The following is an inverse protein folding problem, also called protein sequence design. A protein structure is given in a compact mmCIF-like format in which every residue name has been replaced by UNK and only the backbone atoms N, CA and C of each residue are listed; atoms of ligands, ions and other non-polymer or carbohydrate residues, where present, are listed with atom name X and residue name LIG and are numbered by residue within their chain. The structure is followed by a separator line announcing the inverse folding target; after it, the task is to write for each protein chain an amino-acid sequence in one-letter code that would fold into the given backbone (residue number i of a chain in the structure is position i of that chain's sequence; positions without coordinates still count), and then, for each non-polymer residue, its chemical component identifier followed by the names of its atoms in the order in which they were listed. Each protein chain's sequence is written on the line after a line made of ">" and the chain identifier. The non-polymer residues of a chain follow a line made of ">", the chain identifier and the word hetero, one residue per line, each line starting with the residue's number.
data_IF_823727953962
#
_entry.id   IF_823727953962
#
_cell.length_a   1.000
_cell.length_b   1.000
_cell.length_c   1.000
_cell.angle_alpha   90.00
_cell.angle_beta   90.00
_cell.angle_gamma   90.00
#
_symmetry.space_group_name_H-M   'P 1'
#
loop_
_entity.id
_entity.type
_entity.pdbx_description
1 polymer ?
#
# COMPACT_ATOMS: atom_id res chain seq x y z
N UNK A 1 16.18 -44.27 55.74
CA UNK A 1 15.61 -44.15 53.96
C UNK A 1 14.26 -43.10 53.65
N UNK A 2 13.85 -42.13 54.38
CA UNK A 2 13.33 -40.89 53.96
C UNK A 2 14.13 -39.75 53.09
N UNK A 3 14.94 -39.16 52.70
CA UNK A 3 15.19 -38.28 51.98
C UNK A 3 15.70 -38.91 50.43
N UNK A 4 15.30 -39.90 50.01
CA UNK A 4 16.00 -40.07 48.64
C UNK A 4 14.84 -39.97 47.93
N UNK A 5 13.40 -40.47 48.70
CA UNK A 5 12.11 -40.47 47.80
C UNK A 5 11.21 -38.80 47.58
N UNK A 6 11.84 -38.32 48.76
CA UNK A 6 11.46 -36.75 48.47
C UNK A 6 11.66 -35.74 47.67
N UNK A 7 13.04 -36.05 47.41
CA UNK A 7 13.67 -35.46 45.49
C UNK A 7 13.05 -36.26 44.23
N UNK A 8 12.60 -37.71 44.33
CA UNK A 8 12.04 -38.11 43.24
C UNK A 8 10.91 -37.89 43.20
N UNK A 9 10.08 -37.54 44.45
CA UNK A 9 8.81 -36.60 44.23
C UNK A 9 8.60 -35.17 43.44
N UNK A 10 9.61 -34.37 43.96
CA UNK A 10 10.05 -32.99 43.52
C UNK A 10 10.60 -32.62 42.33
N UNK A 11 11.30 -33.91 41.64
CA UNK A 11 11.22 -34.09 39.80
C UNK A 11 10.56 -34.75 39.36
N UNK A 12 9.82 -35.15 39.93
CA UNK A 12 8.60 -35.91 38.93
C UNK A 12 7.71 -34.81 38.81
N UNK A 13 7.07 -34.27 39.89
CA UNK A 13 6.50 -32.71 39.35
C UNK A 13 7.01 -32.01 38.78
N UNK A 14 8.30 -31.68 38.93
CA UNK A 14 8.71 -30.49 37.84
C UNK A 14 9.08 -31.35 36.98
N UNK A 15 9.09 -32.27 35.87
CA UNK A 15 8.84 -32.79 35.12
C UNK A 15 7.44 -32.91 34.40
N UNK A 16 6.41 -32.85 35.05
CA UNK A 16 5.07 -32.77 35.12
C UNK A 16 4.74 -31.40 34.95
N UNK A 17 5.74 -30.78 35.45
CA UNK A 17 5.13 -29.25 35.38
C UNK A 17 5.57 -28.56 34.17
N UNK A 18 6.65 -29.19 33.55
CA UNK A 18 7.25 -28.72 32.01
C UNK A 18 6.49 -29.36 31.28
N UNK A 19 6.04 -30.33 31.06
CA UNK A 19 5.29 -31.04 29.92
C UNK A 19 3.93 -30.75 29.81
N UNK A 20 3.44 -29.47 30.73
CA UNK A 20 2.05 -28.59 30.17
C UNK A 20 2.30 -27.70 29.19
N UNK A 21 3.73 -27.20 29.01
CA UNK A 21 3.98 -26.25 27.47
C UNK A 21 3.71 -27.00 26.22
N UNK A 22 3.68 -28.30 26.00
CA UNK A 22 3.27 -28.78 24.58
C UNK A 22 1.60 -29.13 24.21
N UNK A 23 0.56 -28.08 24.78
CA UNK A 23 -0.61 -28.17 24.34
C UNK A 23 -1.27 -26.94 24.35
N UNK A 24 -0.42 -26.02 23.30
CA UNK A 24 -1.29 -25.37 22.61
C UNK A 24 -1.20 -25.86 20.84
N UNK A 25 -2.23 -26.90 20.77
CA UNK A 25 -3.51 -26.81 20.19
C UNK A 25 -3.40 -25.70 18.94
N UNK A 26 -3.74 -26.37 17.87
CA UNK A 26 -4.18 -25.71 16.52
C UNK A 26 -5.41 -25.34 17.06
N UNK A 27 -5.62 -24.27 17.06
CA UNK A 27 -7.33 -23.39 16.59
C UNK A 27 -7.44 -22.54 15.58
N UNK A 28 -8.44 -23.21 14.32
CA UNK A 28 -8.82 -22.81 13.28
C UNK A 28 -10.11 -22.14 13.99
N UNK A 29 -10.08 -20.79 12.99
CA UNK A 29 -11.85 -20.38 13.27
C UNK A 29 -11.52 -19.47 14.41
N UNK A 30 -11.37 -17.95 14.07
CA UNK A 30 -11.81 -16.56 14.33
C UNK A 30 -11.85 -16.04 15.89
N UNK A 31 -10.79 -15.54 15.82
CA UNK A 31 -11.24 -13.79 16.81
C UNK A 31 -9.55 -12.92 16.50
N UNK A 32 -9.71 -11.81 16.03
CA UNK A 32 -8.67 -11.05 16.23
C UNK A 32 -8.17 -10.91 17.25
N UNK A 33 -6.72 -11.11 17.12
CA UNK A 33 -5.75 -10.79 18.41
C UNK A 33 -5.31 -9.47 18.11
N UNK A 34 -6.42 -8.32 19.49
CA UNK A 34 -6.03 -7.62 19.53
C UNK A 34 -4.39 -7.11 20.27
N UNK A 35 -3.86 -6.40 19.37
CA UNK A 35 -2.75 -6.07 19.77
C UNK A 35 -2.75 -5.37 21.30
N UNK A 36 -1.57 -5.39 21.92
CA UNK A 36 -1.88 -4.99 23.70
C UNK A 36 -1.24 -3.66 23.23
N UNK A 37 -2.43 -2.44 23.10
CA UNK A 37 -2.27 -1.40 22.84
C UNK A 37 -2.32 -0.26 24.74
N UNK A 38 -1.68 0.21 25.34
CA UNK A 38 -1.58 0.94 26.85
C UNK A 38 -3.02 1.90 26.28
N UNK A 39 -3.46 1.56 27.58
CA UNK A 39 -4.79 2.62 27.79
C UNK A 39 -4.73 3.74 27.13
N UNK A 40 -6.15 3.88 25.88
CA UNK A 40 -6.35 5.03 25.96
C UNK A 40 -6.06 5.33 24.31
N UNK A 41 -5.84 5.16 23.30
CA UNK A 41 -5.06 4.91 21.99
C UNK A 41 -6.67 4.31 21.34
N UNK A 42 -7.27 5.24 20.49
CA UNK A 42 -8.51 4.76 19.48
C UNK A 42 -7.16 4.11 18.74
N UNK A 43 -8.00 2.51 18.58
CA UNK A 43 -7.10 1.75 17.66
C UNK A 43 -7.21 2.09 16.04
N UNK A 44 -6.17 2.06 15.34
CA UNK A 44 -6.17 2.04 13.64
C UNK A 44 -6.75 1.34 13.01
N UNK A 45 -7.83 1.58 12.26
CA UNK A 45 -8.24 0.70 11.30
C UNK A 45 -8.49 1.03 10.02
N UNK A 46 -8.89 0.40 9.07
CA UNK A 46 -9.88 0.61 7.86
C UNK A 46 -10.99 1.00 8.04
N UNK A 47 -11.78 1.61 7.57
CA UNK A 47 -12.86 2.52 8.09
C UNK A 47 -13.68 1.87 6.33
N UNK A 48 -13.36 2.22 5.17
CA UNK A 48 -13.94 1.75 3.85
C UNK A 48 -13.03 1.07 2.68
N UNK A 49 -13.34 0.49 1.93
CA UNK A 49 -13.06 0.28 0.66
C UNK A 49 -13.84 0.50 -0.68
N UNK A 50 -13.55 1.33 -1.32
CA UNK A 50 -14.49 1.69 -2.60
C UNK A 50 -14.00 1.79 -3.55
N UNK A 51 -14.29 1.86 -4.47
CA UNK A 51 -14.10 2.54 -6.34
C UNK A 51 -14.27 3.80 -5.92
N UNK A 52 -12.93 4.36 -6.58
CA UNK A 52 -13.39 5.93 -7.38
C UNK A 52 -14.76 5.99 -7.90
N UNK A 53 -15.54 7.06 -7.24
CA UNK A 53 -16.74 7.19 -7.94
C UNK A 53 -18.05 6.48 -7.05
N UNK A 54 -17.43 5.85 -6.11
CA UNK A 54 -18.58 4.86 -5.12
C UNK A 54 -18.31 3.59 -5.88
N UNK A 55 -19.45 2.86 -4.72
CA UNK A 55 -19.52 1.58 -5.03
C UNK A 55 -18.25 0.77 -3.88
N UNK A 56 -19.41 -0.60 -3.63
CA UNK A 56 -18.60 -1.62 -2.46
C UNK A 56 -17.52 -2.51 -3.46
N UNK A 57 -16.89 -2.21 -2.48
CA UNK A 57 -15.59 -3.60 -3.33
C UNK A 57 -15.36 -5.48 -2.92
N UNK A 58 -15.77 -5.11 -1.16
CA UNK A 58 -15.41 -5.84 -0.56
C UNK A 58 -16.45 -6.83 -1.28
N UNK A 59 -16.25 -8.10 -0.94
CA UNK A 59 -17.23 -9.44 -2.12
C UNK A 59 -17.25 -8.96 -3.23
N UNK A 60 -17.31 -7.74 -3.41
CA UNK A 60 -17.96 -7.30 -4.64
C UNK A 60 -17.67 -8.24 -6.22
N UNK A 61 -18.59 -8.99 -7.05
CA UNK A 61 -18.55 -9.46 -8.17
C UNK A 61 -18.71 -8.91 -9.68
N UNK A 62 -18.79 -7.65 -10.06
CA UNK A 62 -18.81 -6.76 -11.19
C UNK A 62 -17.85 -5.71 -10.91
N UNK A 63 -16.84 -6.14 -10.66
CA UNK A 63 -15.55 -5.22 -10.53
C UNK A 63 -15.10 -4.78 -12.00
N UNK A 64 -14.87 -3.24 -12.13
CA UNK A 64 -14.26 -2.98 -13.50
C UNK A 64 -12.95 -3.47 -13.64
N UNK A 65 -12.60 -3.81 -14.87
CA UNK A 65 -11.40 -4.54 -15.21
C UNK A 65 -10.33 -3.41 -14.71
N UNK A 66 -10.61 -2.04 -15.33
CA UNK A 66 -9.32 -0.62 -14.85
C UNK A 66 -10.07 -0.04 -13.39
N UNK A 67 -9.96 -1.12 -12.60
CA UNK A 67 -10.52 -0.53 -11.36
C UNK A 67 -9.46 0.62 -10.52
N UNK A 68 -9.76 1.39 -10.03
CA UNK A 68 -8.80 2.17 -9.04
C UNK A 68 -10.31 2.85 -7.58
N UNK A 69 -9.12 2.16 -6.41
CA UNK A 69 -9.84 1.85 -5.22
C UNK A 69 -9.34 2.99 -4.70
N UNK A 70 -10.34 3.41 -3.40
CA UNK A 70 -9.97 4.22 -1.90
C UNK A 70 -10.13 3.04 -0.96
N UNK A 71 -9.06 3.11 -0.08
CA UNK A 71 -8.58 2.80 0.94
C UNK A 71 -8.70 3.94 1.99
N UNK A 72 -10.00 4.13 2.79
CA UNK A 72 -10.62 4.75 3.39
C UNK A 72 -9.77 4.55 4.87
N UNK A 73 -8.83 4.72 5.94
CA UNK A 73 -8.92 4.27 7.22
C UNK A 73 -9.20 6.01 7.62
N UNK A 74 -9.12 5.26 9.54
CA UNK A 74 -9.77 6.26 10.67
C UNK A 74 -8.48 7.12 11.01
N UNK A 75 -7.33 7.17 10.59
CA UNK A 75 -6.58 7.63 11.00
C UNK A 75 -5.58 8.37 9.61
N UNK A 76 -4.62 9.24 10.05
CA UNK A 76 -4.26 9.99 8.67
C UNK A 76 -2.73 8.97 8.68
N UNK A 77 -2.73 8.28 7.22
CA UNK A 77 -1.95 6.92 6.60
C UNK A 77 -1.14 7.92 5.54
N UNK A 78 -1.53 9.03 4.72
CA UNK A 78 -0.68 9.32 3.82
C UNK A 78 0.38 10.51 4.09
N UNK A 79 0.76 10.82 5.48
CA UNK A 79 1.47 11.79 5.75
C UNK A 79 3.10 11.48 5.41
N UNK A 80 4.32 12.59 5.16
CA UNK A 80 5.10 12.14 4.29
C UNK A 80 6.26 11.95 4.95
N UNK A 81 6.59 11.86 6.42
CA UNK A 81 7.15 10.74 7.00
C UNK A 81 6.96 9.39 7.13
N UNK A 82 5.32 9.19 6.89
CA UNK A 82 5.54 7.52 7.31
C UNK A 82 5.16 6.76 5.57
N UNK A 83 4.34 8.12 4.48
CA UNK A 83 4.28 7.36 3.19
C UNK A 83 4.92 6.51 2.56
N UNK A 84 6.44 6.81 2.87
CA UNK A 84 7.56 5.79 1.96
C UNK A 84 7.84 4.29 2.53
N UNK A 85 7.11 4.10 3.63
CA UNK A 85 6.59 2.74 4.31
C UNK A 85 5.29 2.06 3.68
N UNK A 86 4.11 2.93 4.16
CA UNK A 86 2.57 2.83 3.57
C UNK A 86 2.33 2.66 2.10
N UNK A 87 3.32 3.14 1.36
CA UNK A 87 3.48 2.81 -0.32
C UNK A 87 3.17 1.44 -0.09
N UNK A 88 4.50 0.94 0.42
CA UNK A 88 5.04 -0.89 -0.16
C UNK A 88 4.09 -1.65 1.00
N UNK A 89 2.54 -1.09 1.70
CA UNK A 89 1.85 -1.81 2.69
C UNK A 89 0.96 -2.56 1.95
N UNK A 90 0.54 -2.04 0.28
CA UNK A 90 -0.54 -2.12 -0.06
C UNK A 90 0.02 -3.29 -1.24
N UNK A 91 -0.92 -4.68 -2.10
CA UNK A 91 -0.64 -5.57 -2.32
C UNK A 91 -1.77 -5.93 -3.63
N UNK A 92 -1.62 -6.59 -4.89
CA UNK A 92 -3.32 -6.76 -4.96
C UNK A 92 -2.26 -8.82 -5.88
N UNK A 93 -3.03 -9.36 -5.38
CA UNK A 93 -3.05 -10.64 -5.92
C UNK A 93 -4.38 -11.60 -6.53
N UNK A 94 -3.93 -12.05 -7.41
CA UNK A 94 -5.02 -13.18 -8.62
C UNK A 94 -5.53 -14.42 -7.46
N UNK A 95 -6.71 -14.73 -8.00
CA UNK A 95 -7.27 -16.47 -7.76
C UNK A 95 -5.87 -17.32 -7.81
N UNK A 96 -5.22 -17.12 -8.33
CA UNK A 96 -3.81 -17.95 -9.19
C UNK A 96 -2.47 -17.65 -7.79
N UNK A 97 -2.49 -16.91 -6.98
CA UNK A 97 -1.36 -16.44 -6.25
C UNK A 97 -0.68 -15.55 -6.92
N UNK A 98 -0.71 -15.58 -8.16
CA UNK A 98 -0.21 -14.46 -9.09
C UNK A 98 -0.36 -12.98 -8.92
N UNK A 99 0.98 -12.21 -8.48
CA UNK A 99 1.16 -10.94 -8.12
C UNK A 99 1.04 -10.05 -8.69
N UNK A 100 0.02 -8.72 -8.65
CA UNK A 100 -0.51 -7.58 -9.99
C UNK A 100 0.36 -6.41 -9.24
N UNK A 101 1.09 -5.96 -10.82
CA UNK A 101 1.74 -4.62 -10.14
C UNK A 101 0.60 -3.78 -9.97
N UNK A 102 0.74 -2.68 -9.07
CA UNK A 102 -0.30 -1.44 -8.99
C UNK A 102 0.28 -0.28 -8.37
N UNK A 103 0.09 0.86 -8.57
CA UNK A 103 0.05 2.03 -8.45
C UNK A 103 -0.73 2.48 -7.49
N UNK A 104 0.40 2.29 -6.11
CA UNK A 104 -0.49 3.27 -4.66
C UNK A 104 0.20 4.94 -4.36
N UNK A 105 -1.24 5.33 -4.54
CA UNK A 105 -0.95 7.00 -4.73
C UNK A 105 -1.16 7.70 -3.68
N UNK A 106 -1.34 8.82 -3.04
CA UNK A 106 -1.88 9.59 -1.96
C UNK A 106 -2.42 11.11 -2.71
N UNK A 107 -3.19 11.66 -2.52
CA UNK A 107 -3.22 13.37 -2.25
C UNK A 107 -2.49 13.49 -1.07
N UNK A 108 -1.67 15.14 -1.59
CA UNK A 108 -1.21 15.60 -0.30
C UNK A 108 -1.31 16.34 0.95
N UNK A 109 -1.22 15.59 2.11
CA UNK A 109 -2.31 16.00 3.20
C UNK A 109 -2.06 17.40 3.61
N UNK A 110 -1.20 18.31 2.88
CA UNK A 110 -1.33 19.88 3.20
C UNK A 110 -2.03 20.54 2.35
N UNK A 111 -2.59 19.62 1.22
CA UNK A 111 -3.33 20.63 0.31
C UNK A 111 -4.61 20.48 0.54
N UNK A 112 -4.74 19.24 0.56
CA UNK A 112 -6.31 18.60 1.56
C UNK A 112 -6.61 17.68 2.61
N UNK A 113 -6.74 18.52 3.20
CA UNK A 113 -6.71 17.30 4.68
C UNK A 113 -7.84 16.58 4.72
N UNK A 114 -8.65 16.50 3.42
CA UNK A 114 -9.95 15.78 4.12
C UNK A 114 -9.00 14.31 3.28
N UNK A 115 -8.29 14.00 2.50
CA UNK A 115 -7.73 13.42 1.54
C UNK A 115 -6.64 12.33 3.00
N UNK A 116 -6.33 13.08 3.35
CA UNK A 116 -5.14 12.19 4.80
C UNK A 116 -5.31 10.93 4.92
N UNK A 117 -6.56 10.30 4.96
CA UNK A 117 -6.77 9.10 5.09
C UNK A 117 -7.11 8.24 4.09
N UNK A 118 -6.97 8.72 2.95
CA UNK A 118 -7.14 7.52 1.75
C UNK A 118 -6.27 7.50 1.06
N UNK A 119 -6.04 6.18 0.92
CA UNK A 119 -4.62 5.94 -0.14
C UNK A 119 -5.36 5.41 -1.52
N UNK A 120 -5.02 5.56 -2.59
CA UNK A 120 -5.58 5.38 -4.00
C UNK A 120 -4.53 4.32 -4.41
N UNK A 121 -4.97 3.60 -4.99
CA UNK A 121 -4.71 1.79 -5.63
C UNK A 121 -5.32 1.23 -6.98
N UNK A 122 -4.39 1.27 -7.95
CA UNK A 122 -5.00 1.31 -9.22
C UNK A 122 -3.50 0.37 -9.90
N UNK A 123 -4.52 -0.77 -10.77
CA UNK A 123 -3.75 -1.75 -11.30
C UNK A 123 -2.67 -0.96 -12.59
N UNK A 124 -1.52 -1.43 -12.67
CA UNK A 124 -0.40 -1.11 -14.16
C UNK A 124 -1.20 -1.41 -14.92
N UNK A 125 -1.58 -2.75 -15.23
CA UNK A 125 -2.00 -3.56 -16.79
C UNK A 125 -3.76 -3.28 -16.23
N UNK A 126 -5.17 -3.43 -16.99
CA UNK A 126 -6.26 -4.35 -17.01
C UNK A 126 -6.31 -5.26 -16.14
N UNK A 127 -7.41 -5.83 -14.99
CA UNK A 127 -7.41 -7.04 -14.89
C UNK A 127 -8.04 -7.78 -15.53
N UNK A 128 -8.16 -9.12 -15.21
CA UNK A 128 -8.65 -10.28 -16.49
C UNK A 128 -10.05 -9.74 -16.05
N UNK A 129 -11.40 -10.42 -16.71
CA UNK A 129 -12.62 -10.46 -16.66
C UNK A 129 -12.74 -11.06 -16.05
N UNK A 130 -13.73 -11.71 -14.81
CA UNK A 130 -14.31 -12.50 -14.70
C UNK A 130 -13.37 -13.40 -13.81
N UNK A 131 -12.66 -12.61 -13.05
CA UNK A 131 -11.54 -13.18 -12.38
C UNK A 131 -11.23 -12.52 -11.00
N UNK A 132 -11.11 -13.78 -10.24
CA UNK A 132 -11.44 -13.33 -8.31
C UNK A 132 -9.74 -13.06 -8.11
N UNK A 133 -10.00 -11.55 -6.92
CA UNK A 133 -8.41 -10.61 -6.86
C UNK A 133 -8.70 -10.55 -5.19
N UNK A 134 -7.31 -10.08 -4.69
CA UNK A 134 -7.42 -10.13 -3.41
C UNK A 134 -6.66 -8.99 -2.85
N UNK A 135 -7.30 -8.02 -2.62
CA UNK A 135 -6.35 -6.80 -2.62
C UNK A 135 -5.78 -6.70 -0.85
N UNK A 136 -4.51 -6.85 -0.49
CA UNK A 136 -3.49 -7.37 0.66
C UNK A 136 -3.38 -5.56 1.34
N UNK A 137 -3.64 -5.94 2.65
CA UNK A 137 -3.17 -4.83 3.47
C UNK A 137 -1.89 -5.24 4.37
N UNK A 138 -0.61 -4.88 4.87
CA UNK A 138 0.11 -5.65 5.56
C UNK A 138 -0.29 -4.54 6.63
N UNK A 139 -0.47 -5.72 7.97
CA UNK A 139 -0.27 -4.99 9.35
C UNK A 139 0.86 -4.29 9.72
N UNK A 140 2.04 -4.03 8.96
CA UNK A 140 2.66 -2.92 9.02
C UNK A 140 2.55 -1.44 9.08
N UNK A 141 1.54 -1.42 7.97
CA UNK A 141 0.36 -0.20 7.79
C UNK A 141 0.78 0.76 8.84
N UNK A 142 1.07 2.27 9.01
CA UNK A 142 1.47 2.72 10.11
C UNK A 142 0.10 4.09 9.96
N UNK A 143 -0.09 5.12 11.12
CA UNK A 143 -0.97 5.76 11.45
C UNK A 143 0.50 7.08 11.45
N UNK A 144 -0.08 8.27 11.48
CA UNK A 144 0.78 9.42 11.48
C UNK A 144 1.32 9.24 13.46
N UNK A 145 0.09 8.98 14.14
CA UNK A 145 0.60 8.87 16.08
C UNK A 145 1.16 7.71 15.85
N UNK A 146 1.52 6.90 15.07
CA UNK A 146 2.67 5.67 15.05
C UNK A 146 1.72 4.46 15.24
N UNK A 147 0.68 4.23 15.64
CA UNK A 147 -0.49 3.04 15.66
C UNK A 147 -0.07 2.34 14.35
N UNK A 148 0.19 1.27 14.43
CA UNK A 148 0.16 -0.08 13.27
C UNK A 148 -1.43 -0.83 13.24
N UNK A 149 -1.43 -1.14 11.79
CA UNK A 149 -2.74 -1.84 11.91
C UNK A 149 -3.00 -2.92 12.65
N UNK A 150 -1.64 -3.81 12.77
CA UNK A 150 -1.32 -4.76 13.24
C UNK A 150 -2.08 -6.14 12.94
N UNK A 151 -2.41 -7.27 13.51
CA UNK A 151 -2.90 -8.41 13.52
C UNK A 151 -2.22 -9.00 12.35
N UNK A 152 -3.10 -9.86 11.61
CA UNK A 152 -2.54 -10.61 10.33
C UNK A 152 -3.00 -9.52 9.17
N UNK A 153 -2.63 -8.05 9.05
CA UNK A 153 -3.75 -7.26 8.23
C UNK A 153 -5.07 -7.64 7.50
N UNK A 154 -5.28 -7.23 6.62
CA UNK A 154 -6.33 -6.63 5.75
C UNK A 154 -6.62 -7.55 4.46
N UNK A 155 -7.39 -8.63 4.29
CA UNK A 155 -7.47 -9.27 3.18
C UNK A 155 -9.10 -8.60 2.41
N UNK A 156 -9.15 -7.55 1.31
CA UNK A 156 -10.43 -7.80 0.83
C UNK A 156 -10.31 -8.18 -0.43
N UNK A 157 -11.29 -9.22 -0.68
CA UNK A 157 -11.50 -10.30 -1.84
C UNK A 157 -12.87 -9.65 -2.84
N UNK A 158 -12.12 -9.78 -4.01
CA UNK A 158 -13.40 -9.45 -5.18
C UNK A 158 -13.41 -9.80 -6.58
N UNK A 159 -14.12 -9.82 -7.26
CA UNK A 159 -14.01 -10.61 -9.00
C UNK A 159 -14.62 -8.98 -9.61
N UNK A 160 -13.61 -9.60 -10.73
CA UNK A 160 -14.26 -8.47 -12.12
C UNK A 160 -14.96 -8.91 -12.82
N UNK A 161 -15.98 -7.96 -13.50
CA UNK A 161 -16.97 -8.68 -14.43
C UNK A 161 -16.67 -9.19 -15.30
N UNK A 162 -17.62 -10.36 -16.00
CA UNK A 162 -17.19 -10.64 -16.63
C UNK A 162 -16.98 -10.23 -18.38
N UNK A 163 -16.55 -11.27 -19.27
CA UNK A 163 -16.66 -10.50 -20.32
C UNK A 163 -18.23 -10.73 -21.33
N UNK A 164 -18.00 -9.10 -21.57
CA UNK A 164 -19.29 -9.62 -22.09
C UNK A 164 -19.39 -10.06 -23.61
N UNK A 165 -20.38 -10.89 -23.61
CA UNK A 165 -20.14 -11.62 -24.87
C UNK A 165 -21.08 -10.77 -26.10
N UNK A 166 -20.19 -10.82 -26.73
CA UNK A 166 -20.83 -9.58 -28.23
C UNK A 166 -21.34 -10.98 -28.98
N UNK A 167 -22.46 -10.79 -28.60
CA UNK A 167 -23.27 -11.74 -29.54
C UNK A 167 -23.23 -11.17 -31.01
N UNK A 168 -22.91 -11.90 -31.81
CA UNK A 168 -22.64 -11.52 -33.34
C UNK A 168 -24.16 -11.14 -33.73
N UNK A 169 -23.95 -9.60 -34.09
CA UNK A 169 -25.55 -9.33 -34.67
C UNK A 169 -26.10 -10.44 -35.89
N UNK A 170 -26.87 -11.21 -35.82
CA UNK A 170 -27.93 -11.98 -37.02
C UNK A 170 -27.86 -10.24 -37.74
N UNK A 171 -26.95 -10.50 -38.99
CA UNK A 171 -27.32 -9.79 -40.19
C UNK A 171 -28.40 -10.81 -40.97
N UNK A 172 -29.68 -10.54 -40.61
CA UNK A 172 -30.96 -10.99 -41.19
C UNK A 172 -30.19 -10.88 -42.93
N UNK A 173 -29.98 -12.15 -43.54
CA UNK A 173 -29.68 -12.33 -44.77
C UNK A 173 -31.22 -12.45 -45.42
N UNK A 174 -31.41 -10.93 -46.24
CA UNK A 174 -32.67 -11.66 -46.83
C UNK A 174 -32.47 -11.86 -48.62
N UNK A 175 -32.56 -12.82 -49.22
CA UNK A 175 -32.33 -13.12 -50.79
C UNK A 175 -33.03 -12.59 -51.54
N UNK A 176 -32.13 -11.76 -52.53
CA UNK A 176 -33.28 -11.81 -54.19
C UNK A 176 -33.84 -10.76 -54.35
N UNK A 177 -33.82 -9.23 -55.20
CA UNK A 177 -34.29 -10.19 -56.75
C UNK A 177 -33.06 -9.06 -57.65
N UNK A 178 -32.97 -9.38 -58.64
CA UNK A 178 -31.83 -8.63 -59.43
C UNK A 178 -32.28 -7.97 -60.41
N UNK A 179 -32.06 -6.29 -60.86
CA UNK A 179 -32.20 -6.03 -62.02
C UNK A 179 -31.08 -5.18 -62.44
N UNK A 180 -30.64 -4.83 -63.95
CA UNK A 180 -28.93 -4.57 -64.03
C UNK A 180 -29.50 -3.29 -65.21
N UNK A 181 -28.65 -2.04 -65.49
CA UNK A 181 -28.64 -1.60 -66.31
C UNK A 181 -27.28 -0.68 -66.52
N UNK A 182 -26.84 -0.53 -67.32
CA UNK A 182 -25.41 -0.01 -67.49
C UNK A 182 -25.85 1.37 -67.60
N UNK A 183 -24.54 2.60 -67.94
CA UNK A 183 -24.07 3.39 -68.46
C UNK A 183 -23.26 4.41 -67.49
N UNK A 184 -22.20 4.81 -67.53
CA UNK A 184 -21.41 5.98 -67.70
C UNK A 184 -20.90 6.02 -69.11
N UNK A 185 -20.59 7.66 -70.00
CA UNK A 185 -19.90 8.29 -69.36
C UNK A 185 -19.31 10.10 -69.67
N UNK A 186 -19.04 10.66 -69.09
CA UNK A 186 -18.05 11.53 -69.74
C UNK A 186 -18.41 13.12 -68.67
N UNK A 187 -17.51 14.13 -68.58
CA UNK A 187 -17.32 15.41 -68.62
C UNK A 187 -17.00 16.00 -69.64
N UNK A 188 -17.13 17.13 -70.30
CA UNK A 188 -16.68 17.97 -69.87
C UNK A 188 -16.77 19.70 -69.83
N UNK A 189 -15.95 20.42 -69.14
CA UNK A 189 -15.83 22.15 -68.65
C UNK A 189 -16.04 22.95 -69.68
N UNK A 190 -16.24 24.38 -69.21
CA UNK A 190 -15.50 25.06 -68.78
C UNK A 190 -16.24 26.59 -69.12
N UNK A 191 -15.94 27.67 -68.17
CA UNK A 191 -15.80 29.79 -68.52
C UNK A 191 -16.84 29.90 -68.20
N UNK A 192 -16.17 31.24 -67.59
CA UNK A 192 -14.79 32.15 -67.25
C UNK A 192 -15.26 33.39 -65.71
N UNK A 193 -14.56 33.46 -65.35
CA UNK A 193 -14.52 34.87 -64.46
C UNK A 193 -14.45 36.30 -64.69
N UNK A 194 -14.55 37.16 -64.37
CA UNK A 194 -13.75 37.91 -63.68
C UNK A 194 -13.91 39.67 -62.64
N UNK A 195 -13.45 39.83 -61.09
CA UNK A 195 -12.58 41.12 -61.28
C UNK A 195 -12.33 40.86 -59.70
N UNK A 196 -11.37 42.04 -59.27
CA UNK A 196 -10.54 42.42 -58.58
C UNK A 196 -10.57 43.63 -57.62
N UNK A 197 -9.76 44.04 -56.68
CA UNK A 197 -9.05 45.21 -56.31
C UNK A 197 -9.41 46.25 -55.15
N UNK A 198 -8.58 45.99 -53.80
CA UNK A 198 -7.76 47.03 -53.00
C UNK A 198 -8.18 47.08 -51.72
N UNK A 199 -8.03 47.04 -50.91
CA UNK A 199 -6.60 47.95 -50.22
C UNK A 199 -7.64 48.35 -48.54
N UNK A 200 -6.94 48.02 -47.35
CA UNK A 200 -5.97 48.74 -46.64
C UNK A 200 -5.61 48.40 -45.16
N UNK A 201 -4.56 48.07 -44.69
CA UNK A 201 -3.78 48.28 -43.68
C UNK A 201 -4.10 47.88 -41.96
N UNK A 202 -3.79 48.00 -41.52
CA UNK A 202 -2.33 47.55 -40.30
C UNK A 202 -2.35 46.50 -39.64
N UNK A 203 -0.88 46.13 -39.84
CA UNK A 203 0.38 46.11 -39.04
C UNK A 203 0.56 46.27 -38.07
N UNK A 204 1.09 45.47 -36.73
CA UNK A 204 2.41 45.25 -36.81
C UNK A 204 3.23 44.45 -35.95
N UNK A 205 4.16 43.33 -36.51
CA UNK A 205 4.66 42.25 -35.72
C UNK A 205 5.54 42.74 -34.97
N UNK A 206 6.05 41.78 -34.31
CA UNK A 206 7.90 41.52 -33.92
C UNK A 206 8.33 41.79 -32.81
N UNK A 207 9.24 41.01 -31.58
CA UNK A 207 9.56 39.57 -32.08
C UNK A 207 10.68 39.47 -31.44
N UNK A 208 10.99 38.14 -30.61
CA UNK A 208 12.55 37.75 -30.23
C UNK A 208 13.65 38.23 -28.87
N UNK A 209 13.80 37.27 -27.99
CA UNK A 209 14.46 37.66 -27.20
C UNK A 209 15.78 37.79 -27.19
N UNK A 210 16.53 38.75 -25.61
CA UNK A 210 18.14 38.60 -25.61
C UNK A 210 18.34 38.98 -24.20
N UNK A 211 19.02 38.19 -23.49
CA UNK A 211 20.15 38.01 -22.50
C UNK A 211 20.64 38.82 -21.81
N UNK A 212 20.73 38.95 -20.32
CA UNK A 212 21.89 39.34 -19.30
C UNK A 212 21.92 40.60 -18.62
N UNK A 213 21.76 40.57 -17.27
CA UNK A 213 22.88 41.02 -16.24
C UNK A 213 22.44 42.22 -15.90
N UNK A 214 22.40 42.81 -14.65
CA UNK A 214 23.12 43.32 -13.59
C UNK A 214 22.25 44.07 -12.32
N UNK A 215 22.80 43.14 -11.20
CA UNK A 215 22.94 44.07 -9.94
C UNK A 215 21.90 45.43 -9.44
N UNK A 216 21.42 45.01 -8.51
CA UNK A 216 21.12 46.10 -7.19
C UNK A 216 21.00 46.07 -5.95
N UNK A 217 21.70 45.71 -4.73
CA UNK A 217 21.35 46.27 -3.57
C UNK A 217 20.69 46.80 -2.74
N UNK A 218 20.54 45.91 -1.49
CA UNK A 218 20.60 46.00 -0.02
C UNK A 218 19.53 46.43 0.44
N UNK A 219 18.58 46.19 1.34
CA UNK A 219 18.76 46.91 3.18
C UNK A 219 17.73 45.84 3.80
N UNK A 220 18.62 45.08 4.69
CA UNK A 220 18.22 44.54 5.91
C UNK A 220 19.26 44.29 7.01
N UNK A 221 20.14 45.14 7.65
CA UNK A 221 19.90 45.05 8.95
C UNK A 221 21.11 43.93 9.27
N UNK A 222 22.39 43.54 9.93
CA UNK A 222 23.04 42.64 10.40
C UNK A 222 22.81 42.91 11.91
N UNK A 223 23.27 41.67 12.66
CA UNK A 223 23.52 41.82 13.86
C UNK A 223 24.15 40.44 14.15
N UNK A 224 25.62 40.27 13.86
CA UNK A 224 27.02 39.42 14.93
C UNK A 224 26.19 38.22 15.20
N UNK A 225 26.93 37.01 14.30
CA UNK A 225 28.01 35.56 14.63
C UNK A 225 27.74 35.73 16.27
N UNK A 226 27.68 34.44 16.55
CA UNK A 226 28.60 33.63 17.54
C UNK A 226 27.72 32.20 17.77
N UNK A 227 27.73 31.11 17.00
CA UNK A 227 27.81 29.64 17.67
C UNK A 227 28.26 28.70 16.78
N UNK A 228 29.32 28.55 16.74
CA UNK A 228 29.77 27.35 15.69
C UNK A 228 30.03 26.49 16.90
N UNK A 229 29.66 25.26 17.76
CA UNK A 229 29.99 24.54 18.19
C UNK A 229 28.86 23.27 17.60
N UNK A 230 30.17 22.36 17.84
CA UNK A 230 29.43 21.08 16.26
C UNK A 230 28.78 20.00 17.56
N UNK A 231 27.95 19.03 16.53
CA UNK A 231 27.21 17.94 16.85
C UNK A 231 26.31 17.82 18.01
N UNK A 232 24.67 17.10 16.81
CA UNK A 232 24.31 16.16 17.98
C UNK A 232 24.56 14.58 17.33
N UNK A 233 25.03 14.19 18.37
CA UNK A 233 25.59 12.47 18.44
C UNK A 233 24.28 12.22 17.79
N UNK A 234 24.16 11.39 16.83
CA UNK A 234 23.39 10.03 16.66
C UNK A 234 23.07 8.65 17.72
N UNK A 235 22.65 8.96 18.16
CA UNK A 235 21.57 7.84 19.21
C UNK A 235 20.71 6.76 18.13
N UNK A 236 21.56 5.95 17.11
CA UNK A 236 20.73 5.05 16.62
C UNK A 236 21.05 3.52 17.10
N UNK A 237 20.24 3.66 18.31
CA UNK A 237 21.00 2.05 19.22
C UNK A 237 19.74 1.27 18.44
N UNK A 238 20.03 0.45 17.95
CA UNK A 238 19.82 -0.74 17.66
C UNK A 238 18.84 -1.15 18.93
N UNK A 239 17.93 -1.99 18.77
CA UNK A 239 17.28 -2.43 20.12
C UNK A 239 16.78 -3.56 19.74
N UNK A 240 17.60 -4.59 19.00
CA UNK A 240 17.62 -6.20 18.83
C UNK A 240 18.85 -6.62 18.53
N UNK A 241 19.99 -6.61 19.85
CA UNK A 241 20.86 -7.50 20.49
C UNK A 241 21.25 -7.83 21.56
N UNK A 242 20.01 -7.55 22.79
CA UNK A 242 20.40 -8.23 24.03
C UNK A 242 19.99 -9.50 24.24
N UNK A 243 19.26 -10.44 23.56
CA UNK A 243 18.73 -11.85 24.12
C UNK A 243 19.18 -12.54 23.82
N UNK A 244 21.01 -12.91 23.78
CA UNK A 244 21.37 -14.04 23.55
C UNK A 244 23.13 -14.09 24.35
N UNK A 245 22.79 -13.36 25.21
CA UNK A 245 24.30 -13.56 26.47
C UNK A 245 23.44 -14.49 27.98
N UNK A 246 22.41 -13.67 28.10
CA UNK A 246 21.65 -14.24 29.70
C UNK A 246 21.19 -15.71 29.69
N UNK A 247 20.64 -16.21 28.40
CA UNK A 247 21.11 -17.80 28.78
C UNK A 247 22.07 -18.85 29.34
N UNK A 248 22.97 -18.60 28.59
CA UNK A 248 24.43 -19.09 28.54
C UNK A 248 24.96 -18.87 30.31
N UNK A 249 25.33 -17.53 30.80
CA UNK A 249 25.24 -17.57 32.34
C UNK A 249 24.33 -17.99 33.63
N UNK A 250 23.32 -18.36 32.90
CA UNK A 250 22.23 -18.98 34.11
C UNK A 250 22.57 -20.49 34.11
N UNK A 251 22.57 -21.03 32.52
CA UNK A 251 23.50 -22.36 32.26
C UNK A 251 24.60 -22.81 33.07
N UNK A 252 25.78 -22.26 32.47
CA UNK A 252 26.80 -22.21 33.30
C UNK A 252 26.86 -22.14 35.11
N UNK A 253 26.03 -21.15 35.76
CA UNK A 253 25.92 -21.01 37.01
C UNK A 253 25.31 -22.28 37.75
N UNK A 254 24.48 -22.84 36.86
CA UNK A 254 23.63 -23.79 37.56
C UNK A 254 24.83 -25.41 37.35
N UNK A 255 25.56 -25.38 36.71
CA UNK A 255 26.25 -26.34 36.52
C UNK A 255 27.48 -26.27 37.44
N UNK A 256 27.89 -25.32 37.89
CA UNK A 256 29.05 -25.01 39.14
C UNK A 256 28.13 -25.32 40.07
N UNK A 257 26.76 -24.44 40.77
CA UNK A 257 26.37 -24.73 41.99
C UNK A 257 26.07 -26.00 42.11
N UNK A 258 25.27 -27.34 41.48
CA UNK A 258 25.78 -28.53 41.14
C UNK A 258 27.19 -29.30 41.66
N UNK A 259 27.89 -29.13 41.28
CA UNK A 259 29.40 -30.02 41.09
C UNK A 259 29.77 -29.16 43.01
N UNK A 260 29.54 -27.92 43.04
CA UNK A 260 29.64 -27.42 44.89
C UNK A 260 29.07 -28.30 46.11
N UNK A 261 27.49 -28.45 45.64
CA UNK A 261 26.74 -28.89 46.36
C UNK A 261 27.64 -30.47 46.58
N UNK A 262 27.64 -30.70 45.29
CA UNK A 262 28.10 -32.31 45.44
C UNK A 262 29.54 -32.48 46.21
N UNK A 263 30.49 -31.80 46.49
CA UNK A 263 31.83 -31.87 47.06
C UNK A 263 31.61 -32.04 48.45
N UNK A 264 30.05 -30.84 48.67
CA UNK A 264 30.17 -31.25 50.43
C UNK A 264 29.16 -31.83 50.55
N UNK A 265 28.84 -33.02 50.30
CA UNK A 265 28.33 -34.05 50.66
C UNK A 265 29.15 -35.43 50.97
N UNK A 266 29.88 -35.47 50.26
CA UNK A 266 30.82 -36.78 50.94
C UNK A 266 32.01 -36.37 52.03
#
# INVERSE_FOLDING_TARGET
>A
MFGKVKWKLISAILIILFLQVAAFAYAEGGKQAASQGGTGQKPFNLAAVTLVGGGNVQNAVDVPTDANFNLQFDKNVVNSLIWGVNSKCVSLVSQDDENIPVNVTKLDDTIDFSQRQNIFVQPVNPLRPGTAYYLKISPELKAKNGATLGGTGITIAFKTKGEAVVQPSQSASEPDDIQPAAATPATPANVIAPNDISGKDKQLSAEKPEQQAAASTAAATGTSIQDLDNKPKETTANFVSWITPIGIVVVAGWIVFEILIKRNRK
#
